data_IF_584725608547
#
_entry.id   IF_584725608547
#
_cell.length_a   1.000
_cell.length_b   1.000
_cell.length_c   1.000
_cell.angle_alpha   90.00
_cell.angle_beta   90.00
_cell.angle_gamma   90.00
#
_symmetry.space_group_name_H-M   'P 1'
#
loop_
_entity.id
_entity.type
_entity.pdbx_description
1 polymer ?
#
# COMPACT_ATOMS: atom_id res chain seq x y z
N UNK A 1 33.68 -2.41 7.11
CA UNK A 1 32.44 -3.76 7.08
C UNK A 1 31.20 -3.60 6.63
N UNK A 2 30.94 -2.28 6.84
CA UNK A 2 29.36 -2.25 6.17
C UNK A 2 29.13 -1.69 4.94
N UNK A 3 30.63 -1.76 3.68
CA UNK A 3 30.91 -1.41 2.59
C UNK A 3 29.97 -2.46 1.28
N UNK A 4 29.80 -3.67 1.49
CA UNK A 4 29.89 -4.71 1.31
C UNK A 4 28.75 -5.83 1.70
N UNK A 5 27.36 -5.55 2.09
CA UNK A 5 26.76 -5.83 2.78
C UNK A 5 25.14 -5.46 1.61
N UNK A 6 25.01 -6.08 0.85
CA UNK A 6 23.94 -5.50 -0.55
C UNK A 6 22.93 -6.17 -0.33
N UNK A 7 21.41 -5.63 -0.24
CA UNK A 7 20.17 -6.40 -0.16
C UNK A 7 19.38 -6.30 -1.46
N UNK A 8 18.81 -7.05 -1.75
CA UNK A 8 18.13 -7.59 -3.36
C UNK A 8 16.40 -7.38 -2.68
N UNK A 9 15.67 -6.89 -3.39
CA UNK A 9 14.57 -7.03 -3.22
C UNK A 9 13.96 -7.82 -4.43
N UNK A 10 12.43 -7.55 -4.39
CA UNK A 10 11.44 -8.31 -5.55
C UNK A 10 11.34 -7.46 -6.77
N UNK A 11 12.11 -6.64 -6.99
CA UNK A 11 12.26 -6.02 -8.50
C UNK A 11 13.69 -6.58 -9.22
N UNK A 12 14.67 -7.23 -8.23
CA UNK A 12 15.67 -7.48 -8.96
C UNK A 12 16.89 -6.58 -8.35
N UNK A 13 16.64 -5.35 -7.92
CA UNK A 13 17.45 -4.08 -7.78
C UNK A 13 18.12 -4.44 -6.17
N UNK A 14 19.39 -4.37 -6.41
CA UNK A 14 20.42 -4.84 -5.12
C UNK A 14 21.08 -3.15 -4.82
N UNK A 15 20.87 -3.10 -3.55
CA UNK A 15 21.77 -2.11 -3.42
C UNK A 15 22.24 -2.38 -1.66
N UNK A 16 23.29 -1.33 -1.51
CA UNK A 16 24.16 -1.48 -0.26
C UNK A 16 23.52 -0.99 0.63
N UNK A 17 23.65 -0.95 1.80
CA UNK A 17 23.16 -0.96 3.11
C UNK A 17 23.14 1.12 3.22
N UNK A 18 24.53 1.69 2.98
CA UNK A 18 25.04 3.02 2.88
C UNK A 18 24.03 3.05 2.31
N UNK A 19 23.59 2.99 1.03
CA UNK A 19 22.46 3.77 -0.52
C UNK A 19 21.42 3.52 0.32
N UNK A 20 20.74 2.72 1.15
CA UNK A 20 19.44 2.54 2.08
C UNK A 20 19.58 3.35 3.53
N UNK A 21 20.87 3.88 3.33
CA UNK A 21 21.06 4.29 4.82
C UNK A 21 21.90 5.93 4.94
N UNK A 22 21.43 6.73 4.47
CA UNK A 22 22.70 7.96 4.40
C UNK A 22 22.85 8.54 5.38
N UNK A 23 22.19 8.38 6.42
CA UNK A 23 22.28 9.64 7.78
C UNK A 23 23.48 8.70 8.65
N UNK A 24 24.92 8.58 8.24
CA UNK A 24 26.16 8.60 9.28
C UNK A 24 25.99 8.12 10.04
N UNK A 25 25.01 7.27 10.29
CA UNK A 25 25.36 5.99 11.73
C UNK A 25 24.43 4.87 11.40
N UNK A 26 24.61 4.02 10.72
CA UNK A 26 24.25 2.74 10.47
C UNK A 26 24.30 1.90 12.13
N UNK A 27 23.33 2.02 12.52
CA UNK A 27 23.39 1.09 13.91
C UNK A 27 24.47 -0.58 13.98
N UNK A 28 25.20 -0.71 14.59
CA UNK A 28 25.17 -2.04 14.60
C UNK A 28 24.37 -3.38 14.80
N UNK A 29 24.38 -4.22 13.34
CA UNK A 29 23.69 -5.48 13.70
C UNK A 29 22.47 -4.75 12.08
N UNK A 30 22.73 -3.59 11.27
CA UNK A 30 21.93 -3.20 10.41
C UNK A 30 22.06 -4.27 9.33
N UNK A 31 20.28 -4.64 8.67
CA UNK A 31 20.95 -5.76 7.27
C UNK A 31 20.81 -7.00 8.21
N UNK A 32 21.55 -6.99 9.38
CA UNK A 32 21.75 -8.94 9.66
C UNK A 32 20.75 -9.50 10.53
N UNK A 33 19.43 -8.76 10.72
CA UNK A 33 17.97 -9.39 11.14
C UNK A 33 17.53 -10.27 10.23
N UNK A 34 16.88 -11.01 10.84
CA UNK A 34 16.06 -11.96 9.90
C UNK A 34 15.16 -11.50 9.40
N UNK A 35 14.47 -10.34 9.35
CA UNK A 35 13.30 -9.87 8.30
C UNK A 35 14.50 -9.60 7.02
N UNK A 36 15.18 -8.88 7.32
CA UNK A 36 16.12 -8.73 6.05
C UNK A 36 16.67 -9.36 5.06
N UNK A 37 17.12 -10.48 6.03
CA UNK A 37 17.75 -11.49 5.33
C UNK A 37 16.85 -12.49 4.36
N UNK A 38 15.70 -12.89 5.58
CA UNK A 38 14.68 -13.43 4.91
C UNK A 38 13.92 -13.04 3.42
N UNK A 39 13.92 -12.01 3.59
CA UNK A 39 13.39 -11.12 2.39
C UNK A 39 14.48 -10.79 1.22
N UNK A 40 15.53 -10.75 1.41
CA UNK A 40 16.15 -10.69 0.42
C UNK A 40 16.73 -12.32 -0.07
N UNK A 41 16.55 -13.00 0.88
CA UNK A 41 16.96 -14.09 0.65
C UNK A 41 15.35 -15.03 -0.14
N UNK A 42 14.20 -14.51 -0.13
CA UNK A 42 12.88 -14.51 -1.09
C UNK A 42 12.95 -14.06 -1.97
N UNK A 43 13.02 -12.66 -2.10
CA UNK A 43 13.77 -12.45 -3.37
C UNK A 43 14.50 -13.08 -4.45
N UNK A 44 16.16 -13.33 -3.86
CA UNK A 44 17.37 -13.62 -4.69
C UNK A 44 16.91 -15.51 -5.07
N UNK A 45 16.02 -16.10 -4.53
CA UNK A 45 15.33 -17.25 -4.97
C UNK A 45 13.93 -17.55 -5.74
N UNK A 46 13.87 -15.79 -5.54
CA UNK A 46 11.98 -15.77 -6.55
C UNK A 46 11.23 -16.79 -5.90
N UNK A 47 11.41 -16.57 -4.38
CA UNK A 47 9.98 -17.39 -3.84
C UNK A 47 9.21 -15.82 -3.25
N UNK A 48 7.71 -16.53 -3.59
CA UNK A 48 6.81 -15.25 -3.34
C UNK A 48 6.37 -15.73 -1.42
N UNK A 49 6.39 -14.18 -0.58
CA UNK A 49 6.62 -14.47 0.77
C UNK A 49 4.82 -14.12 0.60
N UNK A 50 4.19 -15.18 1.32
CA UNK A 50 2.47 -15.12 1.46
C UNK A 50 2.20 -14.73 3.20
N UNK A 51 2.91 -14.70 4.04
CA UNK A 51 3.47 -14.09 5.04
C UNK A 51 5.01 -14.46 6.01
N UNK A 52 4.73 -13.42 6.88
CA UNK A 52 5.93 -13.14 7.55
C UNK A 52 5.54 -12.72 9.37
N UNK A 53 6.38 -13.72 10.31
CA UNK A 53 6.08 -13.17 11.71
C UNK A 53 7.24 -13.45 12.42
N UNK A 54 7.84 -12.78 13.37
CA UNK A 54 8.62 -12.85 14.87
C UNK A 54 7.83 -13.24 15.62
N UNK A 55 8.54 -14.37 16.59
CA UNK A 55 8.16 -14.68 17.46
C UNK A 55 9.09 -15.21 18.27
N UNK A 56 8.91 -15.47 19.64
CA UNK A 56 9.91 -16.13 21.19
C UNK A 56 9.45 -16.69 21.45
N UNK A 57 10.70 -18.09 21.04
CA UNK A 57 10.54 -19.39 21.53
C UNK A 57 11.82 -19.47 22.78
N UNK A 58 11.17 -19.58 23.71
CA UNK A 58 12.04 -19.88 25.15
C UNK A 58 11.37 -19.48 26.13
N UNK A 59 12.20 -19.11 27.40
CA UNK A 59 11.76 -18.88 29.05
C UNK A 59 11.34 -17.30 28.92
N UNK A 60 10.79 -16.85 29.14
CA UNK A 60 10.12 -15.46 29.33
C UNK A 60 11.11 -14.44 29.25
N UNK A 61 12.04 -13.25 28.85
CA UNK A 61 13.01 -12.62 28.93
C UNK A 61 12.96 -11.31 29.13
N UNK A 62 13.05 -10.91 29.47
CA UNK A 62 12.14 -9.01 29.38
C UNK A 62 10.73 -9.16 28.80
N UNK A 63 10.61 -8.11 28.10
CA UNK A 63 9.41 -8.08 27.20
C UNK A 63 9.12 -9.27 26.07
N UNK A 64 10.06 -9.92 26.16
CA UNK A 64 9.97 -11.35 25.06
C UNK A 64 8.64 -12.37 25.87
N UNK A 65 7.89 -12.42 25.57
CA UNK A 65 7.00 -13.55 26.07
C UNK A 65 6.41 -14.16 24.84
N UNK A 66 6.77 -16.03 25.27
CA UNK A 66 6.78 -16.71 23.89
C UNK A 66 5.39 -17.06 23.74
N UNK A 67 5.45 -17.29 22.31
CA UNK A 67 4.82 -17.65 21.39
C UNK A 67 3.80 -16.27 20.98
N UNK A 68 4.17 -14.90 21.63
CA UNK A 68 3.47 -13.84 21.33
C UNK A 68 4.47 -13.40 19.68
N UNK A 69 3.81 -12.61 19.08
CA UNK A 69 4.49 -12.47 17.73
C UNK A 69 4.82 -10.51 17.62
N UNK A 70 6.00 -10.55 17.26
CA UNK A 70 6.88 -9.04 17.38
C UNK A 70 6.59 -8.75 16.09
N UNK A 71 7.01 -6.96 15.72
CA UNK A 71 7.33 -6.66 14.35
C UNK A 71 8.77 -6.55 14.25
N UNK A 72 8.74 -6.16 13.14
CA UNK A 72 10.03 -5.92 12.60
C UNK A 72 11.41 -4.89 13.51
N UNK A 73 12.18 -5.18 13.64
CA UNK A 73 13.05 -4.49 14.88
C UNK A 73 13.06 -3.30 14.33
N UNK A 74 12.51 -1.85 14.97
CA UNK A 74 12.50 -0.67 14.91
C UNK A 74 13.72 0.41 14.55
N UNK A 75 14.42 0.21 14.77
CA UNK A 75 15.94 1.16 14.51
C UNK A 75 16.83 0.41 13.31
N UNK A 76 16.44 -1.02 12.72
CA UNK A 76 17.59 -1.44 12.53
C UNK A 76 17.14 -2.56 11.01
N UNK A 77 15.27 -2.59 11.03
CA UNK A 77 15.11 -3.25 9.67
C UNK A 77 14.15 -2.38 9.35
N UNK A 78 13.49 -1.06 10.10
CA UNK A 78 12.21 -0.36 8.79
C UNK A 78 13.33 0.42 8.09
N UNK A 79 14.18 0.97 7.80
CA UNK A 79 14.35 1.34 6.67
C UNK A 79 14.79 0.82 5.76
N UNK A 80 15.12 -0.28 5.67
CA UNK A 80 15.31 -1.26 4.50
C UNK A 80 13.51 -1.62 4.06
N UNK A 81 12.73 -1.95 4.86
CA UNK A 81 11.59 -2.62 4.37
C UNK A 81 11.07 -1.73 3.49
N UNK A 82 11.00 -0.76 2.92
CA UNK A 82 10.28 0.38 1.92
C UNK A 82 11.37 -0.18 0.54
N UNK A 83 12.04 -0.81 0.59
CA UNK A 83 13.04 -1.28 -0.60
C UNK A 83 13.12 -2.67 -0.25
N UNK A 84 13.07 -2.89 0.60
CA UNK A 84 13.01 -5.02 0.32
C UNK A 84 11.58 -5.65 0.06
N UNK A 85 10.65 -4.87 0.02
CA UNK A 85 9.44 -4.82 -0.28
C UNK A 85 8.76 -4.66 -1.03
N UNK A 86 9.32 -3.52 -1.64
CA UNK A 86 9.38 -3.39 -2.73
C UNK A 86 9.45 -4.44 -4.81
N UNK A 87 8.22 -4.60 -5.49
CA UNK A 87 8.45 -5.59 -5.91
C UNK A 87 7.60 -6.94 -5.31
N UNK A 88 6.79 -6.52 -4.84
CA UNK A 88 5.67 -7.48 -4.00
C UNK A 88 4.60 -6.92 -4.12
N UNK A 89 3.18 -7.71 -5.30
CA UNK A 89 2.51 -7.60 -5.26
C UNK A 89 1.91 -7.89 -4.20
N UNK A 90 0.60 -7.05 -3.16
CA UNK A 90 0.02 -7.47 -2.10
C UNK A 90 -1.23 -8.82 -2.43
N UNK A 91 -0.86 -9.73 -1.57
CA UNK A 91 -1.93 -10.67 -1.23
C UNK A 91 -3.10 -9.63 -0.71
N UNK A 92 -4.63 -10.42 -1.24
CA UNK A 92 -5.51 -10.04 -0.39
C UNK A 92 -5.86 -10.60 0.93
N UNK A 93 -5.75 -9.59 2.38
CA UNK A 93 -6.44 -10.23 3.27
C UNK A 93 -6.39 -11.48 3.74
N UNK A 94 -5.55 -11.50 4.96
CA UNK A 94 -6.14 -12.43 5.65
C UNK A 94 -6.81 -12.36 6.46
N UNK A 95 -7.85 -13.53 6.26
CA UNK A 95 -9.17 -13.07 6.62
C UNK A 95 -9.08 -13.70 8.55
N UNK A 96 -9.27 -11.98 9.30
CA UNK A 96 -9.02 -12.63 10.36
C UNK A 96 -10.24 -13.63 11.22
N UNK A 97 -10.66 -14.75 10.69
CA UNK A 97 -11.81 -15.62 10.74
C UNK A 97 -11.13 -16.80 11.18
N UNK A 98 -10.12 -17.44 10.73
CA UNK A 98 -9.11 -18.19 11.55
C UNK A 98 -8.17 -18.05 12.29
N UNK A 99 -8.88 -17.47 13.81
CA UNK A 99 -8.58 -17.85 15.17
C UNK A 99 -8.65 -18.97 15.95
N UNK A 100 -8.82 -19.75 14.78
CA UNK A 100 -8.67 -21.47 15.63
C UNK A 100 -7.42 -22.53 15.28
N UNK A 101 -6.66 -22.16 15.44
CA UNK A 101 -5.40 -23.22 15.16
C UNK A 101 -5.73 -24.15 16.03
N UNK A 102 -5.70 -25.38 15.75
CA UNK A 102 -6.10 -26.85 16.47
C UNK A 102 -5.04 -26.19 17.70
N UNK A 103 -5.78 -26.83 18.70
CA UNK A 103 -5.09 -26.99 19.72
C UNK A 103 -4.75 -28.78 19.80
N UNK A 104 -3.66 -28.51 19.43
CA UNK A 104 -2.61 -29.73 19.33
C UNK A 104 -1.47 -29.34 19.82
N UNK A 105 -0.93 -30.20 21.18
CA UNK A 105 -0.20 -30.11 22.12
C UNK A 105 0.94 -29.46 21.14
N UNK A 106 1.63 -28.78 21.49
CA UNK A 106 3.03 -27.91 21.35
C UNK A 106 4.03 -28.83 22.03
N UNK A 107 5.00 -29.66 20.85
CA UNK A 107 6.17 -30.28 21.43
C UNK A 107 7.10 -29.45 22.00
N UNK A 108 7.49 -29.69 23.24
CA UNK A 108 8.80 -29.06 23.65
C UNK A 108 10.09 -28.64 22.69
N UNK A 109 10.78 -29.17 21.76
CA UNK A 109 11.64 -29.21 20.65
C UNK A 109 11.47 -28.23 19.67
N UNK A 110 12.98 -27.78 19.08
CA UNK A 110 13.15 -26.47 18.43
C UNK A 110 12.65 -27.31 17.15
N UNK A 111 11.96 -26.41 16.00
CA UNK A 111 11.88 -27.31 14.75
C UNK A 111 13.44 -26.98 13.94
N UNK A 112 14.16 -28.27 13.66
CA UNK A 112 15.51 -28.33 13.41
C UNK A 112 15.44 -27.97 11.86
N UNK A 113 15.81 -27.56 10.91
CA UNK A 113 16.56 -27.37 9.65
C UNK A 113 16.38 -28.77 8.77
N UNK A 114 15.12 -28.75 8.40
CA UNK A 114 14.48 -29.32 7.21
C UNK A 114 12.95 -29.59 6.94
N UNK A 115 12.54 -29.02 6.12
CA UNK A 115 11.37 -28.81 5.25
C UNK A 115 11.42 -28.57 3.84
N UNK A 116 12.31 -29.20 2.63
CA UNK A 116 11.77 -28.18 1.42
C UNK A 116 10.43 -28.88 0.91
N UNK A 117 9.75 -29.72 2.01
CA UNK A 117 7.81 -29.67 1.33
C UNK A 117 7.32 -29.14 1.77
N UNK A 118 7.00 -27.60 2.77
CA UNK A 118 5.87 -27.16 3.59
C UNK A 118 6.52 -25.51 3.09
N UNK A 119 6.90 -24.84 2.52
CA UNK A 119 6.65 -23.64 2.06
C UNK A 119 7.99 -22.91 3.33
N UNK A 120 7.87 -23.23 4.47
CA UNK A 120 8.61 -22.61 5.67
C UNK A 120 9.90 -22.32 5.58
N UNK A 121 10.62 -21.17 5.34
CA UNK A 121 11.52 -20.54 5.26
C UNK A 121 12.10 -20.22 7.31
N UNK A 122 12.38 -20.65 7.98
CA UNK A 122 13.19 -20.34 9.36
C UNK A 122 14.58 -19.61 9.54
N UNK A 123 14.58 -18.83 10.36
CA UNK A 123 16.21 -18.25 10.70
C UNK A 123 15.85 -17.52 12.15
N UNK A 124 16.54 -17.97 13.08
CA UNK A 124 16.60 -17.56 14.35
C UNK A 124 15.26 -17.05 14.66
N UNK A 125 14.22 -17.57 15.31
CA UNK A 125 12.77 -17.25 15.85
C UNK A 125 11.98 -16.66 15.15
N UNK A 126 12.55 -16.85 13.66
CA UNK A 126 11.51 -15.85 12.90
C UNK A 126 10.98 -16.81 12.12
N UNK A 127 9.85 -16.89 11.63
CA UNK A 127 9.06 -17.36 10.16
C UNK A 127 8.64 -16.80 9.30
N UNK A 128 8.92 -17.64 8.09
CA UNK A 128 8.17 -16.68 6.76
C UNK A 128 7.91 -17.78 6.15
N UNK A 129 6.39 -17.67 5.96
CA UNK A 129 5.80 -18.76 4.99
C UNK A 129 5.62 -18.50 3.84
N UNK A 130 6.37 -18.86 2.79
CA UNK A 130 6.63 -18.77 1.37
C UNK A 130 5.60 -19.76 0.67
N UNK A 131 5.17 -18.96 -0.28
CA UNK A 131 4.29 -20.32 -1.78
C UNK A 131 5.15 -21.36 -1.70
N UNK A 132 4.49 -22.34 -1.26
CA UNK A 132 5.16 -23.88 -1.78
C UNK A 132 5.36 -24.32 -2.86
N UNK A 133 4.36 -23.59 -4.04
CA UNK A 133 4.52 -24.22 -5.09
C UNK A 133 5.25 -23.26 -5.91
N UNK A 134 6.40 -24.02 -6.28
CA UNK A 134 7.46 -23.50 -7.35
C UNK A 134 6.90 -23.62 -8.86
N UNK A 135 5.86 -22.61 -9.30
CA UNK A 135 5.53 -22.17 -10.42
C UNK A 135 6.51 -22.77 -11.07
N UNK A 136 6.55 -23.94 -12.23
CA UNK A 136 7.78 -23.91 -12.72
C UNK A 136 7.45 -22.01 -14.33
N UNK A 137 8.09 -21.44 -14.44
CA UNK A 137 8.33 -20.67 -16.04
C UNK A 137 8.76 -22.19 -16.53
N UNK A 138 8.07 -22.14 -17.07
CA UNK A 138 8.10 -23.84 -18.28
C UNK A 138 9.42 -23.70 -19.11
N UNK A 139 10.02 -24.85 -18.70
CA UNK A 139 11.06 -25.85 -19.19
C UNK A 139 12.69 -25.28 -19.58
N UNK A 140 13.40 -25.36 -19.10
CA UNK A 140 14.49 -26.51 -20.01
C UNK A 140 15.31 -27.04 -18.89
N UNK A 141 15.84 -28.13 -19.11
CA UNK A 141 16.71 -28.54 -19.25
C UNK A 141 18.03 -28.77 -17.78
N UNK A 142 17.72 -30.02 -17.11
CA UNK A 142 18.75 -30.71 -15.90
C UNK A 142 20.58 -30.64 -16.48
N UNK A 143 20.93 -29.56 -16.04
CA UNK A 143 22.51 -30.44 -15.88
C UNK A 143 23.34 -29.96 -15.03
N UNK A 144 23.94 -30.26 -13.74
CA UNK A 144 25.04 -29.68 -12.74
C UNK A 144 25.23 -28.51 -12.80
N UNK A 145 25.08 -28.14 -11.19
CA UNK A 145 25.89 -26.80 -11.00
C UNK A 145 27.35 -26.92 -10.62
N UNK A 146 27.93 -26.10 -11.44
CA UNK A 146 29.58 -25.86 -11.08
C UNK A 146 29.27 -24.55 -10.57
N UNK A 147 29.81 -23.77 -9.28
CA UNK A 147 29.82 -22.02 -9.10
C UNK A 147 30.72 -21.58 -10.17
N UNK A 148 30.24 -20.80 -10.81
CA UNK A 148 31.00 -19.51 -11.32
C UNK A 148 29.52 -19.17 -12.38
N UNK A 149 28.66 -18.29 -12.12
CA UNK A 149 28.04 -17.40 -13.39
C UNK A 149 26.83 -16.56 -12.53
N UNK A 150 26.69 -15.03 -12.14
CA UNK A 150 25.52 -14.65 -12.23
C UNK A 150 25.58 -14.09 -13.03
N UNK A 151 23.70 -14.79 -13.92
CA UNK A 151 23.14 -14.62 -15.34
C UNK A 151 22.51 -13.29 -14.83
N UNK A 152 22.39 -12.09 -15.87
CA UNK A 152 21.76 -11.25 -15.69
C UNK A 152 20.20 -12.02 -15.52
N UNK A 153 19.41 -11.21 -14.39
CA UNK A 153 17.99 -11.69 -14.49
C UNK A 153 17.27 -11.12 -15.80
N UNK A 154 16.17 -11.57 -15.90
CA UNK A 154 15.34 -10.56 -17.29
C UNK A 154 15.10 -9.53 -16.74
N UNK A 155 14.20 -8.56 -17.81
CA UNK A 155 14.19 -6.93 -16.93
C UNK A 155 12.48 -7.31 -16.74
N UNK A 156 12.40 -6.74 -15.66
CA UNK A 156 10.92 -7.33 -14.66
C UNK A 156 10.32 -5.38 -15.59
N UNK A 157 9.50 -5.53 -15.63
CA UNK A 157 8.61 -4.10 -16.41
C UNK A 157 8.39 -3.41 -15.04
N UNK A 158 8.82 -2.66 -14.42
CA UNK A 158 8.50 -1.91 -13.81
C UNK A 158 7.66 -1.08 -13.51
N UNK A 159 6.50 -0.79 -14.97
CA UNK A 159 5.42 -0.62 -14.91
C UNK A 159 3.93 -1.59 -13.98
N UNK A 160 4.47 -2.73 -13.69
CA UNK A 160 3.53 -3.59 -12.72
C UNK A 160 3.18 -3.50 -11.75
N UNK A 161 3.46 -2.71 -10.50
CA UNK A 161 3.63 -2.70 -8.88
C UNK A 161 3.08 -1.26 -8.73
N UNK A 162 3.01 0.18 -9.20
CA UNK A 162 2.40 0.88 -9.22
C UNK A 162 2.37 1.86 -10.58
N UNK A 163 1.37 1.26 -11.35
CA UNK A 163 1.35 1.70 -12.80
C UNK A 163 1.46 3.68 -12.94
N UNK A 164 2.38 3.78 -13.59
CA UNK A 164 2.37 5.13 -13.96
C UNK A 164 1.65 5.41 -15.48
N UNK A 165 0.86 6.56 -15.45
CA UNK A 165 -0.04 6.91 -16.14
C UNK A 165 0.11 7.98 -17.03
N UNK A 166 1.25 8.76 -16.26
CA UNK A 166 1.19 10.06 -16.91
C UNK A 166 3.01 10.62 -16.28
N UNK A 167 3.69 11.15 -17.27
CA UNK A 167 5.13 11.29 -16.48
C UNK A 167 5.77 12.58 -17.71
N UNK A 168 6.35 13.81 -16.65
CA UNK A 168 6.60 14.53 -17.45
C UNK A 168 8.13 15.08 -16.68
N UNK A 169 8.86 16.27 -17.13
CA UNK A 169 9.93 16.56 -16.28
C UNK A 169 9.81 17.35 -14.98
N UNK A 170 8.29 17.78 -14.25
CA UNK A 170 7.67 18.08 -13.03
C UNK A 170 6.74 17.26 -12.47
N UNK A 171 6.24 16.25 -12.85
CA UNK A 171 5.22 15.65 -12.14
C UNK A 171 5.00 14.30 -12.75
N UNK A 172 4.66 13.69 -11.70
CA UNK A 172 4.10 11.67 -11.98
C UNK A 172 3.13 11.18 -11.44
N UNK A 173 2.13 11.01 -12.06
CA UNK A 173 0.71 11.02 -12.34
C UNK A 173 0.98 8.79 -12.04
N UNK A 174 0.15 8.35 -11.08
CA UNK A 174 0.16 6.61 -10.84
C UNK A 174 -1.17 6.38 -10.69
N UNK A 175 -1.53 5.01 -10.98
CA UNK A 175 -2.90 4.41 -10.92
C UNK A 175 -2.20 3.76 -9.46
N UNK A 176 -3.09 4.27 -8.61
CA UNK A 176 -2.70 3.66 -6.78
C UNK A 176 -3.63 2.59 -6.90
N UNK A 177 -2.89 1.32 -6.98
CA UNK A 177 -3.67 -0.13 -6.33
C UNK A 177 -4.09 0.64 -4.81
N UNK A 178 -5.53 -0.47 -4.43
CA UNK A 178 -6.47 -0.50 -3.00
C UNK A 178 -5.03 -1.58 -2.20
N UNK A 179 -5.10 -0.86 -1.02
CA UNK A 179 -4.40 -1.39 -0.15
C UNK A 179 -3.12 -0.92 0.26
N UNK A 180 -2.50 0.20 -0.76
CA UNK A 180 -1.12 0.78 -0.88
C UNK A 180 -1.55 2.41 -0.02
N UNK A 181 -0.59 2.67 1.06
CA UNK A 181 -0.48 4.25 1.69
C UNK A 181 -0.12 5.12 0.16
N UNK A 182 -0.69 6.52 0.31
CA UNK A 182 0.11 7.54 -0.98
C UNK A 182 1.11 8.48 -0.06
N UNK A 183 1.40 8.38 0.95
CA UNK A 183 2.62 8.54 1.54
C UNK A 183 2.75 7.84 2.78
N UNK A 184 4.31 7.70 2.94
CA UNK A 184 4.59 7.21 4.77
C UNK A 184 4.02 7.70 5.45
N UNK A 185 3.33 6.69 6.18
CA UNK A 185 2.47 7.27 7.76
C UNK A 185 3.54 7.71 8.74
N UNK A 186 2.83 7.71 10.09
CA UNK A 186 3.73 8.40 10.88
C UNK A 186 4.41 6.99 11.55
N UNK A 187 4.11 5.94 11.88
CA UNK A 187 4.73 4.52 12.35
C UNK A 187 5.49 3.98 11.43
N UNK A 188 6.27 3.22 12.06
CA UNK A 188 7.26 2.51 11.44
C UNK A 188 6.64 1.42 10.31
N UNK A 189 5.62 0.61 10.78
CA UNK A 189 5.05 -0.77 10.07
C UNK A 189 3.96 0.44 8.81
N UNK A 190 3.73 1.53 8.70
CA UNK A 190 3.28 2.28 7.96
C UNK A 190 4.03 3.27 6.48
N UNK A 191 5.39 2.80 6.62
CA UNK A 191 6.13 3.38 5.99
C UNK A 191 6.10 3.25 4.27
N UNK A 192 5.52 1.86 3.99
CA UNK A 192 4.70 1.38 2.69
C UNK A 192 4.11 2.34 1.84
N UNK A 193 4.23 2.71 0.82
CA UNK A 193 3.67 3.72 0.11
C UNK A 193 4.30 3.87 -0.91
N UNK A 194 2.94 4.42 -1.83
CA UNK A 194 3.25 5.14 -3.64
C UNK A 194 4.51 5.81 -3.32
N UNK A 195 4.41 6.64 -2.63
CA UNK A 195 6.09 7.64 -2.46
C UNK A 195 7.02 6.90 -2.04
N UNK A 196 7.14 6.47 -1.32
CA UNK A 196 8.27 5.37 -0.80
C UNK A 196 8.94 4.55 -1.93
N UNK A 197 7.72 4.19 -2.43
CA UNK A 197 8.17 2.73 -3.83
C UNK A 197 8.80 3.67 -4.95
N UNK A 198 7.73 4.49 -5.01
CA UNK A 198 8.83 5.18 -6.64
C UNK A 198 9.89 6.42 -6.27
N UNK A 199 10.13 6.65 -4.75
CA UNK A 199 11.29 7.21 -4.78
C UNK A 199 12.42 6.38 -4.69
N UNK A 200 12.34 5.18 -4.58
CA UNK A 200 13.26 4.00 -4.35
C UNK A 200 13.43 3.57 -5.74
N UNK A 201 12.44 3.42 -6.61
CA UNK A 201 12.27 2.48 -8.65
C UNK A 201 13.32 3.55 -9.30
N UNK A 202 12.52 4.85 -9.02
CA UNK A 202 13.67 6.14 -9.78
C UNK A 202 14.71 6.23 -9.57
N UNK A 203 15.77 6.29 -9.78
CA UNK A 203 17.32 6.57 -9.76
C UNK A 203 17.95 8.03 -10.09
N UNK A 204 16.83 9.03 -9.76
CA UNK A 204 17.25 10.15 -10.02
C UNK A 204 17.41 10.83 -8.34
N UNK A 205 17.42 9.87 -7.48
CA UNK A 205 16.95 10.30 -5.86
C UNK A 205 16.02 11.67 -5.97
N UNK A 206 15.29 12.14 -6.81
CA UNK A 206 14.51 13.06 -6.58
C UNK A 206 13.76 12.96 -5.45
N UNK A 207 13.38 13.60 -4.43
CA UNK A 207 12.57 13.93 -3.70
C UNK A 207 11.26 13.76 -4.41
N UNK A 208 10.18 12.75 -4.61
CA UNK A 208 9.23 13.20 -4.82
C UNK A 208 8.32 13.70 -3.86
N UNK A 209 7.24 14.29 -3.79
CA UNK A 209 6.10 14.68 -3.07
C UNK A 209 4.97 14.62 -3.38
N UNK A 210 4.05 13.76 -2.80
CA UNK A 210 2.71 13.65 -3.21
C UNK A 210 1.66 14.90 -3.11
N UNK A 211 0.95 15.56 -3.91
CA UNK A 211 0.64 16.43 -4.42
C UNK A 211 -1.05 16.59 -3.52
N UNK A 212 -1.46 15.41 -3.45
CA UNK A 212 -2.57 15.22 -2.43
C UNK A 212 -2.66 13.75 -2.01
N UNK A 213 -3.49 13.39 -1.12
CA UNK A 213 -3.91 12.13 -1.21
C UNK A 213 -4.48 10.93 -1.31
N UNK A 214 -4.60 9.38 -1.51
CA UNK A 214 -6.18 8.66 -1.34
C UNK A 214 -5.98 8.08 -0.12
N UNK A 215 -6.85 7.84 0.35
CA UNK A 215 -6.74 6.70 1.56
C UNK A 215 -6.07 5.08 0.97
N UNK A 216 -6.04 4.68 2.41
CA UNK A 216 -5.56 3.25 1.92
C UNK A 216 -5.44 2.64 0.87
N UNK A 217 -7.02 2.29 1.16
CA UNK A 217 -8.26 1.09 0.14
C UNK A 217 -8.58 1.69 -0.82
N UNK A 218 -8.58 3.23 -0.88
CA UNK A 218 -8.77 4.01 -2.16
C UNK A 218 -7.97 3.96 -3.81
N UNK A 219 -8.24 3.59 -4.56
CA UNK A 219 -7.74 3.18 -5.88
C UNK A 219 -7.56 3.89 -6.43
N UNK A 220 -7.02 4.35 -7.47
CA UNK A 220 -7.00 5.51 -9.14
C UNK A 220 -6.11 6.24 -8.55
N UNK A 221 -6.25 7.82 -9.35
CA UNK A 221 -4.84 8.48 -9.97
C UNK A 221 -4.32 9.46 -8.50
N UNK A 222 -3.14 9.13 -8.40
CA UNK A 222 -2.52 9.67 -7.34
C UNK A 222 -1.34 10.71 -8.42
N UNK A 223 -1.42 12.20 -7.87
CA UNK A 223 -0.56 12.87 -8.59
C UNK A 223 0.64 13.13 -7.33
N UNK A 224 1.89 12.82 -8.41
CA UNK A 224 3.27 13.76 -7.47
C UNK A 224 4.40 14.24 -8.14
N UNK A 225 4.89 15.18 -7.28
CA UNK A 225 5.65 16.30 -8.01
C UNK A 225 7.02 15.69 -8.27
N UNK A 226 8.06 16.44 -8.79
CA UNK A 226 9.31 15.70 -8.86
C UNK A 226 10.48 16.37 -7.58
N UNK A 227 9.92 18.33 -7.89
CA UNK A 227 10.37 19.13 -6.70
C UNK A 227 9.34 19.60 -5.78
N UNK A 228 9.93 20.67 -5.22
CA UNK A 228 9.56 21.52 -3.86
C UNK A 228 8.69 22.69 -4.44
N UNK A 229 9.15 23.20 -5.74
CA UNK A 229 8.56 24.33 -6.54
C UNK A 229 7.23 23.60 -7.11
N UNK A 230 7.63 22.92 -7.73
CA UNK A 230 5.82 22.02 -8.52
C UNK A 230 5.26 21.85 -7.48
N UNK A 231 5.61 21.20 -6.39
CA UNK A 231 4.57 20.69 -5.31
C UNK A 231 3.68 22.13 -4.67
N UNK A 232 4.05 23.01 -4.59
CA UNK A 232 3.76 23.86 -4.20
C UNK A 232 2.81 24.46 -4.65
N UNK A 233 2.80 24.70 -6.20
CA UNK A 233 2.46 25.24 -7.71
C UNK A 233 1.35 24.55 -7.68
N UNK A 234 0.82 22.99 -7.74
CA UNK A 234 0.07 21.62 -7.83
C UNK A 234 -0.72 21.95 -6.31
N UNK A 235 0.24 22.09 -5.66
CA UNK A 235 -1.02 22.31 -4.01
C UNK A 235 -1.74 23.44 -4.31
N UNK A 236 -1.46 24.13 -4.56
CA UNK A 236 -2.32 25.40 -4.61
C UNK A 236 -3.70 25.00 -5.58
N UNK A 237 -3.49 24.86 -6.88
CA UNK A 237 -4.21 23.73 -7.81
C UNK A 237 -5.48 23.49 -6.66
N UNK A 238 -4.90 22.56 -5.87
CA UNK A 238 -5.81 21.64 -5.21
C UNK A 238 -6.44 22.58 -4.03
N UNK A 239 -6.16 23.24 -2.91
CA UNK A 239 -6.43 24.47 -2.35
C UNK A 239 -7.19 25.60 -3.01
N UNK A 240 -7.30 25.58 -4.11
CA UNK A 240 -7.83 26.86 -4.75
C UNK A 240 -9.28 26.46 -5.59
N UNK A 241 -9.19 25.23 -5.38
CA UNK A 241 -10.03 24.00 -6.57
C UNK A 241 -10.46 23.89 -7.71
N UNK A 242 -9.38 24.12 -8.37
CA UNK A 242 -8.87 23.99 -9.90
C UNK A 242 -8.48 22.84 -10.31
N UNK A 243 -8.54 21.73 -9.72
CA UNK A 243 -8.52 20.43 -10.13
C UNK A 243 -9.53 19.76 -10.10
N UNK A 244 -10.15 19.35 -11.03
CA UNK A 244 -11.54 18.62 -11.37
C UNK A 244 -11.48 16.93 -10.80
N UNK A 245 -11.76 16.53 -10.12
CA UNK A 245 -11.71 15.12 -9.74
C UNK A 245 -12.66 14.63 -9.94
N UNK A 246 -13.32 13.17 -10.63
CA UNK A 246 -14.27 12.52 -10.90
C UNK A 246 -13.67 11.26 -10.08
N UNK A 247 -14.75 10.69 -9.26
CA UNK A 247 -14.11 9.44 -8.43
C UNK A 247 -15.55 8.63 -8.69
N UNK A 248 -15.45 7.05 -9.22
CA UNK A 248 -16.74 6.28 -9.46
C UNK A 248 -16.60 5.45 -8.16
N UNK A 249 -17.49 5.25 -7.85
CA UNK A 249 -18.35 4.30 -6.76
C UNK A 249 -19.50 3.19 -6.81
N UNK A 250 -19.49 2.41 -6.00
CA UNK A 250 -20.50 1.36 -5.79
C UNK A 250 -21.06 0.97 -4.63
N UNK A 251 -22.06 1.51 -4.31
CA UNK A 251 -23.04 2.09 -3.28
C UNK A 251 -24.30 0.48 -3.17
N UNK A 252 -23.82 0.21 -1.92
CA UNK A 252 -24.62 -1.23 -1.38
C UNK A 252 -26.46 -1.11 -1.37
N UNK A 253 -26.66 -0.17 -1.80
CA UNK A 253 -28.17 -0.01 -1.78
C UNK A 253 -28.84 0.45 -3.07
N UNK A 254 -30.22 1.18 -3.06
CA UNK A 254 -30.73 1.74 -4.06
C UNK A 254 -30.99 3.27 -4.03
N UNK A 255 -30.23 3.93 -4.65
CA UNK A 255 -30.64 5.88 -4.97
C UNK A 255 -31.64 5.83 -5.10
N UNK A 256 -32.60 6.53 -4.86
CA UNK A 256 -34.19 6.75 -5.23
C UNK A 256 -33.96 8.12 -5.95
N UNK A 257 -33.01 8.25 -6.22
CA UNK A 257 -32.17 10.28 -6.84
C UNK A 257 -30.94 10.37 -8.03
N UNK A 258 -31.03 10.62 -8.25
CA UNK A 258 -30.00 10.59 -9.82
C UNK A 258 -28.65 11.38 -9.77
N UNK A 259 -29.63 12.70 -9.25
CA UNK A 259 -28.03 13.31 -8.48
C UNK A 259 -28.28 14.23 -7.76
N UNK A 260 -27.21 15.12 -7.24
CA UNK A 260 -27.55 16.22 -6.01
C UNK A 260 -25.94 16.24 -5.30
N UNK A 261 -26.19 17.13 -4.67
CA UNK A 261 -25.36 17.81 -4.05
C UNK A 261 -24.83 17.81 -1.76
N UNK A 262 -23.91 16.85 -1.40
CA UNK A 262 -24.12 16.83 -0.14
C UNK A 262 -23.03 17.68 0.52
N UNK A 263 -23.91 18.17 1.38
CA UNK A 263 -23.17 19.39 2.19
C UNK A 263 -23.02 19.23 3.89
N UNK A 264 -22.09 18.40 4.47
CA UNK A 264 -21.74 17.87 5.54
C UNK A 264 -20.39 17.73 5.99
N UNK A 265 -20.57 18.84 7.20
CA UNK A 265 -18.88 19.12 7.53
C UNK A 265 -18.80 18.06 7.98
N UNK A 266 -16.87 17.52 7.91
CA UNK A 266 -16.52 16.57 8.27
C UNK A 266 -15.23 17.11 9.59
N UNK A 267 -15.27 16.37 9.99
CA UNK A 267 -14.50 15.95 11.87
C UNK A 267 -13.85 14.64 12.09
N UNK A 268 -12.20 14.43 12.53
CA UNK A 268 -11.69 12.76 12.73
C UNK A 268 -12.46 12.54 14.26
N UNK A 269 -12.83 11.33 14.51
CA UNK A 269 -13.36 11.15 16.09
C UNK A 269 -11.68 11.28 16.49
N UNK A 270 -11.80 11.34 17.41
CA UNK A 270 -10.85 11.57 18.59
C UNK A 270 -10.17 10.32 19.37
N UNK A 271 -11.70 9.44 18.91
CA UNK A 271 -12.10 8.45 20.26
C UNK A 271 -11.51 7.09 19.08
N UNK A 272 -11.84 7.07 18.08
CA UNK A 272 -12.12 5.83 17.19
C UNK A 272 -11.11 6.25 15.89
N UNK A 273 -9.89 6.55 15.54
CA UNK A 273 -9.23 7.12 14.78
C UNK A 273 -9.01 5.77 13.84
N UNK A 274 -8.88 6.01 12.70
CA UNK A 274 -8.80 6.52 11.33
C UNK A 274 -10.27 7.37 11.32
N UNK A 275 -11.36 6.82 11.72
CA UNK A 275 -12.74 7.00 11.96
C UNK A 275 -13.20 8.99 11.46
N UNK A 276 -13.47 9.27 10.52
CA UNK A 276 -14.39 10.35 10.60
C UNK A 276 -16.04 10.68 10.59
N UNK A 277 -16.54 11.53 10.92
CA UNK A 277 -18.17 11.69 11.48
C UNK A 277 -18.57 13.64 10.80
N UNK A 278 -19.78 12.76 10.59
CA UNK A 278 -20.28 14.52 10.14
C UNK A 278 -20.13 15.34 11.96
N UNK A 279 -19.68 16.28 12.30
CA UNK A 279 -19.92 17.40 12.91
C UNK A 279 -20.25 18.49 12.51
N UNK A 280 -21.86 18.90 12.89
CA UNK A 280 -21.67 20.28 12.65
C UNK A 280 -21.51 21.13 13.48
N UNK A 281 -20.58 21.26 14.51
CA UNK A 281 -20.51 22.55 15.03
C UNK A 281 -19.01 22.44 14.80
N UNK A 282 -18.14 21.26 14.90
CA UNK A 282 -16.94 21.80 14.85
C UNK A 282 -16.05 21.01 13.58
N UNK A 283 -17.00 20.62 12.57
CA UNK A 283 -16.61 19.82 11.82
C UNK A 283 -16.49 20.93 10.23
N UNK A 284 -14.99 20.63 9.16
CA UNK A 284 -14.72 21.48 8.19
C UNK A 284 -15.74 20.87 7.27
N UNK A 285 -16.02 22.48 6.74
CA UNK A 285 -16.76 22.42 5.22
C UNK A 285 -16.59 20.71 4.41
N UNK A 286 -17.25 20.40 4.18
CA UNK A 286 -17.49 19.75 3.07
C UNK A 286 -18.19 19.09 2.38
N UNK A 287 -18.05 19.10 0.97
CA UNK A 287 -19.07 19.18 -0.22
C UNK A 287 -18.78 18.70 -1.66
N UNK A 288 -19.90 17.87 -1.78
CA UNK A 288 -19.69 16.62 -2.99
C UNK A 288 -20.57 16.83 -3.54
N UNK A 289 -20.68 16.96 -5.18
CA UNK A 289 -21.95 16.60 -6.09
C UNK A 289 -21.88 15.09 -6.37
N UNK A 290 -22.78 14.59 -6.90
CA UNK A 290 -22.55 12.94 -6.90
C UNK A 290 -23.85 12.78 -7.88
N UNK A 291 -23.44 12.01 -9.07
CA UNK A 291 -24.68 11.63 -10.49
C UNK A 291 -24.98 9.97 -10.56
N UNK A 292 -25.94 9.69 -10.42
CA UNK A 292 -26.11 8.29 -10.62
C UNK A 292 -25.91 7.60 -11.81
N UNK A 293 -24.60 6.70 -12.39
CA UNK A 293 -24.57 6.06 -13.35
C UNK A 293 -25.73 5.32 -13.73
N UNK A 294 -25.28 4.10 -13.07
CA UNK A 294 -26.42 2.62 -12.98
C UNK A 294 -27.03 2.44 -11.82
N UNK A 295 -27.78 1.36 -11.68
CA UNK A 295 -28.77 0.96 -10.92
C UNK A 295 -28.89 -0.75 -10.81
N UNK A 296 -27.80 -1.55 -10.70
CA UNK A 296 -27.92 -2.90 -10.59
C UNK A 296 -28.29 -3.56 -9.92
N UNK A 297 -29.36 -4.75 -9.67
CA UNK A 297 -29.43 -5.60 -9.14
C UNK A 297 -29.90 -4.77 -6.98
N UNK A 298 -29.18 -4.68 -6.24
CA UNK A 298 -29.83 -4.36 -4.99
C UNK A 298 -28.06 -3.03 -4.68
N UNK A 299 -27.56 -2.87 -5.74
CA UNK A 299 -26.86 -1.69 -5.93
C UNK A 299 -26.71 -0.14 -6.81
N UNK A 300 -26.23 0.95 -6.28
CA UNK A 300 -26.04 1.85 -7.44
C UNK A 300 -24.69 2.14 -7.97
N UNK A 301 -24.41 1.92 -8.59
CA UNK A 301 -23.36 2.38 -9.48
C UNK A 301 -23.16 4.65 -9.50
N UNK A 302 -22.07 5.12 -8.86
CA UNK A 302 -22.50 6.45 -9.28
C UNK A 302 -21.04 7.15 -9.53
N UNK A 303 -21.00 8.62 -9.98
CA UNK A 303 -20.03 9.56 -9.74
C UNK A 303 -20.12 10.45 -8.72
N UNK A 304 -18.83 10.57 -8.16
CA UNK A 304 -18.85 11.69 -7.28
C UNK A 304 -17.76 12.53 -7.46
N UNK A 305 -18.12 14.23 -7.49
CA UNK A 305 -17.11 15.58 -7.85
C UNK A 305 -17.22 16.15 -6.31
N UNK A 306 -16.11 15.72 -5.80
CA UNK A 306 -15.48 16.51 -3.87
C UNK A 306 -14.90 17.78 -5.01
N UNK A 307 -15.96 18.69 -4.11
CA UNK A 307 -15.17 20.56 -4.38
C UNK A 307 -14.03 20.39 -3.39
N UNK A 308 -14.71 19.89 -2.24
CA UNK A 308 -13.03 20.09 -1.02
C UNK A 308 -12.80 18.21 -1.02
N UNK A 309 -11.68 18.56 -0.01
CA UNK A 309 -10.64 16.68 -0.13
C UNK A 309 -10.23 16.95 1.35
N UNK A 310 -11.28 16.33 2.41
CA UNK A 310 -11.82 15.95 3.08
C UNK A 310 -11.19 14.47 3.92
N UNK A 311 -10.13 13.56 4.71
CA UNK A 311 -9.93 12.47 5.18
C UNK A 311 -11.54 11.99 4.73
N UNK A 312 -11.63 10.78 3.87
CA UNK A 312 -12.75 9.88 4.20
C UNK A 312 -14.46 10.42 3.56
N UNK A 313 -13.79 12.03 3.22
CA UNK A 313 -15.33 12.17 2.96
C UNK A 313 -15.99 11.77 1.86
N UNK A 314 -15.69 11.12 1.09
CA UNK A 314 -16.79 10.39 -0.05
C UNK A 314 -17.33 9.39 1.09
N UNK A 315 -16.77 8.55 1.36
CA UNK A 315 -17.31 7.31 2.48
C UNK A 315 -17.89 8.27 3.73
N UNK A 316 -18.02 9.02 4.40
CA UNK A 316 -18.81 9.37 4.82
C UNK A 316 -19.90 10.10 4.58
N UNK A 317 -19.47 10.92 3.34
CA UNK A 317 -21.04 11.70 3.07
C UNK A 317 -21.72 10.51 2.43
N UNK A 318 -21.30 8.92 1.87
CA UNK A 318 -22.02 7.81 1.20
C UNK A 318 -23.11 7.53 2.21
N UNK A 319 -22.45 6.78 3.79
CA UNK A 319 -22.17 5.75 4.43
C UNK A 319 -23.40 6.78 5.18
N UNK A 320 -23.36 8.29 5.96
CA UNK A 320 -24.04 8.85 7.01
C UNK A 320 -25.53 9.11 6.66
N UNK A 321 -26.45 8.60 7.76
CA UNK A 321 -27.95 8.95 7.27
C UNK A 321 -28.81 10.64 6.34
N UNK A 322 -27.77 11.09 6.88
CA UNK A 322 -27.75 12.67 6.27
C UNK A 322 -27.68 12.84 5.15
N UNK A 323 -26.32 12.39 4.93
CA UNK A 323 -25.63 12.39 3.36
C UNK A 323 -26.59 11.06 1.89
N UNK A 324 -25.95 10.51 2.32
CA UNK A 324 -26.92 9.32 0.74
C UNK A 324 -27.58 8.05 1.60
N UNK A 325 -27.18 7.79 3.22
CA UNK A 325 -27.47 6.52 3.93
C UNK A 325 -27.12 5.40 3.59
N UNK A 326 -26.40 5.25 2.51
CA UNK A 326 -25.79 3.66 1.80
C UNK A 326 -24.50 3.89 1.49
N UNK A 327 -23.41 3.08 2.46
CA UNK A 327 -22.66 2.95 2.72
C UNK A 327 -21.48 2.25 1.09
N UNK A 328 -20.61 2.54 0.85
CA UNK A 328 -19.77 2.05 -0.06
C UNK A 328 -19.53 0.87 0.18
N UNK A 329 -19.82 -0.14 -1.43
CA UNK A 329 -19.47 -1.43 -1.15
C UNK A 329 -18.32 -2.17 -0.79
N UNK A 330 -17.99 -2.79 -0.26
CA UNK A 330 -16.73 -2.90 0.53
C UNK A 330 -15.83 -2.37 1.92
N UNK A 331 -16.84 -0.85 1.99
CA UNK A 331 -16.86 -0.30 3.28
C UNK A 331 -16.85 -0.61 4.90
N UNK A 332 -15.57 -1.19 4.80
CA UNK A 332 -15.73 -1.97 6.67
C UNK A 332 -15.51 -0.73 7.17
N UNK A 333 -14.43 -0.24 7.59
CA UNK A 333 -15.11 1.51 8.40
C UNK A 333 -16.17 2.01 8.66
N UNK A 334 -16.87 2.01 7.20
CA UNK A 334 -18.18 2.61 7.67
C UNK A 334 -19.78 1.77 7.32
N UNK A 335 -19.52 0.21 8.11
CA UNK A 335 -20.62 -0.23 8.37
C UNK A 335 -20.30 -1.19 6.86
N UNK A 336 -19.92 -1.36 5.90
CA UNK A 336 -20.96 -1.61 4.43
C UNK A 336 -20.30 -3.43 5.25
N UNK A 337 -21.39 -4.41 5.50
CA UNK A 337 -21.54 -5.87 5.70
C UNK A 337 -21.59 -6.50 3.91
N UNK A 338 -21.82 -6.52 3.43
CA UNK A 338 -21.80 -7.47 2.19
C UNK A 338 -20.66 -7.33 1.79
N UNK A 339 -20.79 -8.36 1.07
CA UNK A 339 -19.25 -9.41 0.41
C UNK A 339 -18.77 -8.57 -0.65
N UNK A 340 -17.60 -7.96 -0.37
CA UNK A 340 -16.76 -7.63 -1.69
C UNK A 340 -15.51 -7.74 -1.05
N UNK A 341 -14.51 -7.87 -2.22
CA UNK A 341 -13.07 -8.33 -1.75
C UNK A 341 -12.60 -7.10 -1.64
N UNK A 342 -13.44 -5.65 -1.50
CA UNK A 342 -12.13 -4.30 -1.80
C UNK A 342 -13.38 -3.13 -1.61
N UNK A 343 -12.73 -2.02 -1.04
CA UNK A 343 -13.44 -1.22 -1.33
C UNK A 343 -13.81 -0.82 -2.64
N UNK A 344 -15.28 -0.51 -3.11
CA UNK A 344 -15.82 0.23 -4.72
C UNK A 344 -15.40 1.44 -4.53
N UNK A 345 -14.12 2.17 -4.00
CA UNK A 345 -14.37 3.67 -4.76
C UNK A 345 -12.54 4.00 -5.32
N UNK A 346 -12.95 4.74 -6.69
CA UNK A 346 -12.05 4.45 -7.47
C UNK A 346 -11.78 5.98 -7.92
N UNK A 347 -10.47 6.76 -7.60
CA UNK A 347 -10.53 8.18 -8.63
C UNK A 347 -10.01 7.99 -9.76
N UNK A 348 -11.10 8.10 -10.67
CA UNK A 348 -11.09 7.65 -11.70
C UNK A 348 -10.29 8.79 -13.29
N UNK A 349 -11.07 9.77 -12.61
CA UNK A 349 -10.43 11.03 -13.60
C UNK A 349 -9.62 12.13 -12.89
N UNK A 350 -8.81 12.72 -13.34
CA UNK A 350 -8.13 14.10 -12.61
C UNK A 350 -7.66 15.02 -13.96
N UNK A 351 -8.32 16.46 -13.86
CA UNK A 351 -7.73 17.42 -14.64
C UNK A 351 -7.38 18.65 -13.87
N UNK A 352 -6.28 19.18 -14.65
CA UNK A 352 -5.81 20.19 -14.26
C UNK A 352 -4.97 21.25 -14.96
N UNK A 353 -4.74 22.51 -14.97
CA UNK A 353 -3.77 23.53 -16.10
C UNK A 353 -2.58 23.07 -15.13
N UNK A 354 -1.65 22.32 -16.45
CA UNK A 354 -0.27 22.02 -15.92
C UNK A 354 0.79 23.75 -15.44
N UNK A 355 1.32 23.79 -14.03
CA UNK A 355 1.37 24.85 -13.85
C UNK A 355 2.40 25.72 -14.02
N UNK A 356 3.41 24.69 -14.99
CA UNK A 356 4.64 25.20 -15.83
C UNK A 356 4.10 25.03 -17.46
N UNK A 357 3.21 24.47 -17.75
CA UNK A 357 3.05 24.45 -19.44
C UNK A 357 1.93 25.08 -20.00
N UNK A 358 1.36 25.72 -18.68
CA UNK A 358 0.01 26.18 -19.01
C UNK A 358 -1.45 25.25 -19.73
N UNK A 359 -0.85 24.23 -20.38
CA UNK A 359 -1.91 23.00 -20.91
C UNK A 359 -2.73 22.23 -19.66
N UNK A 360 -4.00 22.07 -20.41
CA UNK A 360 -4.69 21.21 -19.59
C UNK A 360 -4.43 19.77 -19.54
N UNK A 361 -4.03 18.98 -18.73
CA UNK A 361 -3.45 17.92 -18.45
C UNK A 361 -4.99 17.69 -18.07
N UNK A 362 -5.38 16.31 -19.09
CA UNK A 362 -6.76 14.94 -18.87
C UNK A 362 -6.01 13.94 -18.50
N UNK A 363 -6.13 12.90 -16.91
CA UNK A 363 -6.04 11.59 -16.82
C UNK A 363 -7.42 11.42 -16.37
N UNK A 364 -6.90 9.70 -17.34
CA UNK A 364 -8.27 8.73 -16.73
C UNK A 364 -7.97 7.02 -16.50
N UNK A 365 -8.20 6.63 -16.03
CA UNK A 365 -7.84 5.32 -15.86
C UNK A 365 -9.35 4.27 -15.34
N UNK A 366 -9.19 2.77 -15.98
CA UNK A 366 -9.92 2.20 -16.02
C UNK A 366 -10.53 1.48 -14.19
N UNK A 367 -12.24 1.72 -13.89
CA UNK A 367 -12.65 1.08 -13.08
C UNK A 367 -12.07 -0.01 -13.19
N UNK A 368 -11.77 -0.35 -11.70
CA UNK A 368 -11.53 -1.94 -11.63
C UNK A 368 -12.77 -2.79 -10.75
N UNK A 369 -13.93 -2.25 -10.98
CA UNK A 369 -15.18 -3.13 -10.34
C UNK A 369 -16.18 -3.30 -11.08
#
# INVERSE_FOLDING_TARGET
MHAAYSLLNFLGNSRSLLQLMPAGSIPTGTGDCCAPKLLHYAAANNLKPLAMAEFWWGVRSGDKIPGEFYGACADRCQPLMGFLLSGLAQNKSVNQQESRLVNSEFSSEPPTERSRETGLVCENNWLLLVDAEKKPISAIGTRHLSANSVRPLPEINISQIVPIIYQDRWSIAVNKPAGLLSVPGRYFDTQDSVQSRLQNLLEDGLNLLAVHRLDLETSGILLLARDKETYRQMSDLFAKKQVCKIYEAVLSGILKIDAGTIELPLRGNPENRPVQEVDLLYGKPSITRFQVIAREGNCTRIEFFPLTGRTHQLRVHAADARGLGMPILGDRLYGCRAAASRLHLHARELSFAHPQLGEMVHLQVETPF
#
